data_IF_174293348833
#
_entry.id   IF_174293348833
#
_cell.length_a   1.000
_cell.length_b   1.000
_cell.length_c   1.000
_cell.angle_alpha   90.00
_cell.angle_beta   90.00
_cell.angle_gamma   90.00
#
_symmetry.space_group_name_H-M   'P 1'
#
loop_
_entity.id
_entity.type
_entity.pdbx_description
1 polymer ?
#
# COMPACT_ATOMS: atom_id res chain seq x y z
N UNK A 1 9.90 -7.62 -7.84
CA UNK A 1 9.50 -7.69 -9.77
C UNK A 1 10.87 -8.45 -9.93
N UNK A 2 12.34 -8.35 -9.67
CA UNK A 2 13.63 -8.36 -10.22
C UNK A 2 13.67 -9.52 -10.62
N UNK A 3 13.53 -10.56 -10.29
CA UNK A 3 13.49 -12.26 -10.16
C UNK A 3 12.27 -12.54 -11.22
N UNK A 4 11.12 -11.77 -11.63
CA UNK A 4 9.79 -12.73 -12.22
C UNK A 4 9.65 -13.97 -11.68
N UNK A 5 9.73 -14.22 -10.09
CA UNK A 5 9.59 -15.11 -9.90
C UNK A 5 7.94 -15.40 -9.28
N UNK A 6 7.57 -16.22 -9.97
CA UNK A 6 6.22 -16.82 -10.48
C UNK A 6 6.10 -17.86 -9.61
N UNK A 7 6.78 -18.65 -9.07
CA UNK A 7 7.22 -19.88 -8.34
C UNK A 7 6.56 -19.27 -6.71
N UNK A 8 6.81 -17.89 -6.06
CA UNK A 8 6.88 -17.34 -5.22
C UNK A 8 5.48 -17.57 -4.23
N UNK A 9 5.66 -18.13 -3.30
CA UNK A 9 3.73 -18.15 -2.56
C UNK A 9 3.16 -17.32 -2.58
N UNK A 10 3.35 -16.55 -1.88
CA UNK A 10 2.57 -14.86 -2.86
C UNK A 10 1.98 -14.96 -4.08
N UNK A 11 2.48 -15.17 -5.05
CA UNK A 11 2.28 -15.74 -6.55
C UNK A 11 1.13 -16.84 -6.52
N UNK A 12 1.38 -17.53 -6.01
CA UNK A 12 0.62 -18.89 -5.89
C UNK A 12 -1.27 -18.05 -5.03
N UNK A 13 -0.87 -17.71 -4.35
CA UNK A 13 -2.16 -17.12 -3.41
C UNK A 13 -3.03 -15.82 -4.33
N UNK A 14 -2.34 -15.15 -4.70
CA UNK A 14 -2.70 -14.01 -5.73
C UNK A 14 -3.61 -15.07 -6.96
N UNK A 15 -2.93 -15.66 -7.42
CA UNK A 15 -3.32 -16.66 -8.66
C UNK A 15 -5.14 -17.42 -8.26
N UNK A 16 -4.60 -17.78 -7.11
CA UNK A 16 -6.16 -18.69 -6.57
C UNK A 16 -6.95 -18.08 -5.85
N UNK A 17 -7.21 -16.62 -5.42
CA UNK A 17 -8.25 -16.07 -5.01
C UNK A 17 -7.54 -14.79 -4.77
N UNK A 18 -8.84 -13.82 -4.30
CA UNK A 18 -8.81 -12.07 -4.53
C UNK A 18 -8.37 -11.65 -3.27
N UNK A 19 -8.56 -12.52 -2.36
CA UNK A 19 -8.49 -11.93 -0.63
C UNK A 19 -7.54 -11.21 -0.66
N UNK A 20 -6.06 -10.88 -0.85
CA UNK A 20 -5.08 -10.11 -0.85
C UNK A 20 -5.54 -8.93 -1.61
N UNK A 21 -6.05 -8.98 -2.51
CA UNK A 21 -6.71 -7.36 -3.14
C UNK A 21 -8.08 -6.71 -2.31
N UNK A 22 -8.99 -7.72 -1.68
CA UNK A 22 -9.58 -7.40 -0.98
C UNK A 22 -9.48 -6.78 0.52
N UNK A 23 -7.97 -7.40 1.46
CA UNK A 23 -7.30 -6.75 2.33
C UNK A 23 -7.04 -5.61 2.49
N UNK A 24 -6.72 -5.24 1.18
CA UNK A 24 -5.08 -4.01 1.33
C UNK A 24 -6.57 -2.62 1.50
N UNK A 25 -7.64 -2.48 0.44
CA UNK A 25 -8.43 -1.41 0.73
C UNK A 25 -9.20 -1.75 2.05
N UNK A 26 -9.56 -3.11 2.65
CA UNK A 26 -10.38 -3.14 3.72
C UNK A 26 -9.64 -2.89 5.33
N UNK A 27 -8.30 -2.63 4.98
CA UNK A 27 -7.63 -2.33 6.20
C UNK A 27 -7.19 -0.84 6.47
N UNK A 28 -7.66 0.15 5.20
CA UNK A 28 -7.42 1.49 5.30
C UNK A 28 -8.61 1.93 5.52
N UNK A 29 -9.68 0.89 5.32
CA UNK A 29 -11.75 1.63 5.54
C UNK A 29 -11.22 1.61 6.97
N UNK A 30 -10.81 0.19 7.44
CA UNK A 30 -11.08 0.43 8.93
C UNK A 30 -10.29 1.62 9.77
N UNK A 31 -9.46 1.96 9.11
CA UNK A 31 -9.20 3.27 9.66
C UNK A 31 -9.11 4.24 9.32
N UNK A 32 -10.41 4.64 8.46
CA UNK A 32 -11.07 5.72 7.95
C UNK A 32 -11.14 6.77 9.24
N UNK A 33 -11.88 5.63 10.50
CA UNK A 33 -12.76 6.57 11.15
C UNK A 33 -11.93 7.77 12.03
N UNK A 34 -10.65 7.12 12.21
CA UNK A 34 -9.64 8.50 12.87
C UNK A 34 -8.67 8.86 12.02
N UNK A 35 -8.63 8.57 10.79
CA UNK A 35 -7.60 8.71 9.38
C UNK A 35 -8.64 9.04 8.24
N UNK A 36 -9.40 10.20 8.67
CA UNK A 36 -10.25 10.49 7.74
C UNK A 36 -9.79 10.62 6.13
N UNK A 37 -8.26 11.36 6.04
CA UNK A 37 -8.02 11.62 4.65
C UNK A 37 -7.26 10.28 4.03
N UNK A 38 -7.24 9.00 4.71
CA UNK A 38 -7.30 7.74 4.09
C UNK A 38 -8.17 7.17 3.45
N UNK A 39 -9.36 8.20 3.00
CA UNK A 39 -10.92 7.78 2.36
C UNK A 39 -10.09 7.82 0.83
N UNK A 40 -9.63 8.61 0.23
CA UNK A 40 -9.30 8.73 -0.76
C UNK A 40 -8.13 7.73 -1.73
N UNK A 41 -7.20 7.35 -0.78
CA UNK A 41 -6.40 6.07 -0.94
C UNK A 41 -7.36 4.73 -1.28
N UNK A 42 -7.97 4.87 0.04
CA UNK A 42 -9.06 3.83 0.60
C UNK A 42 -9.84 3.22 -0.85
N UNK A 43 -10.63 4.22 -1.11
CA UNK A 43 -11.28 4.67 -2.16
C UNK A 43 -10.35 3.77 -3.61
N UNK A 44 -9.35 4.42 -3.89
CA UNK A 44 -8.94 4.17 -5.26
C UNK A 44 -8.21 3.10 -5.20
N UNK A 45 -7.64 2.12 -4.04
CA UNK A 45 -7.44 1.14 -4.16
C UNK A 45 -8.63 -0.15 -4.58
N UNK A 46 -9.59 0.35 -4.08
CA UNK A 46 -11.02 -0.43 -4.02
C UNK A 46 -11.03 -0.36 -5.50
N UNK A 47 -10.90 0.67 -6.21
CA UNK A 47 -11.33 0.81 -7.72
C UNK A 47 -10.51 0.09 -8.71
N UNK A 48 -9.28 0.11 -8.23
CA UNK A 48 -7.50 -0.29 -9.42
C UNK A 48 -7.98 -2.09 -9.03
N UNK A 49 -8.53 -2.64 -7.56
CA UNK A 49 -8.53 -3.83 -7.60
C UNK A 49 -9.89 -4.78 -7.75
N UNK A 50 -10.62 -4.10 -7.72
CA UNK A 50 -12.47 -4.26 -8.16
C UNK A 50 -12.03 -4.45 -10.26
N UNK A 51 -11.54 -3.92 -10.54
CA UNK A 51 -11.12 -3.76 -12.27
C UNK A 51 -10.17 -5.03 -12.36
N UNK A 52 -8.92 -4.82 -11.39
CA UNK A 52 -7.98 -5.95 -11.49
C UNK A 52 -9.10 -7.55 -11.04
N UNK A 53 -9.86 -7.73 -10.25
CA UNK A 53 -10.76 -9.12 -10.53
C UNK A 53 -11.68 -9.57 -11.57
N UNK A 54 -12.05 -8.24 -12.51
CA UNK A 54 -13.26 -8.46 -13.46
C UNK A 54 -12.85 -8.52 -14.59
N UNK A 55 -11.27 -8.11 -14.90
CA UNK A 55 -10.91 -7.80 -16.39
C UNK A 55 -9.66 -8.46 -16.47
N UNK A 56 -9.10 -9.08 -15.37
CA UNK A 56 -7.66 -9.56 -15.19
C UNK A 56 -7.40 -11.35 -14.93
N UNK A 57 -7.49 -11.84 -16.43
CA UNK A 57 -7.23 -13.33 -15.54
C UNK A 57 -6.13 -13.88 -14.44
N UNK A 58 -6.59 -14.90 -13.86
CA UNK A 58 -5.75 -14.91 -12.31
C UNK A 58 -4.36 -15.86 -12.80
N UNK A 59 -3.48 -15.95 -13.75
CA UNK A 59 -2.06 -15.93 -13.67
C UNK A 59 -1.47 -14.63 -14.29
N UNK A 60 -1.46 -13.59 -14.11
CA UNK A 60 -1.84 -12.04 -14.74
C UNK A 60 -1.50 -11.07 -13.62
N UNK A 61 -2.69 -11.94 -12.44
CA UNK A 61 -3.09 -10.55 -10.93
C UNK A 61 -1.97 -10.41 -10.67
N UNK A 62 -1.10 -11.55 -9.87
CA UNK A 62 0.28 -11.21 -9.45
C UNK A 62 0.65 -10.25 -10.02
N UNK A 63 1.14 -9.73 -11.31
CA UNK A 63 1.69 -9.06 -11.94
C UNK A 63 0.88 -7.52 -11.25
N UNK A 64 -0.68 -7.62 -11.88
CA UNK A 64 -1.47 -6.55 -11.87
C UNK A 64 -1.29 -6.11 -10.70
N UNK A 65 -1.48 -6.71 -9.59
CA UNK A 65 -1.58 -6.61 -7.76
C UNK A 65 -0.24 -5.79 -7.49
N UNK A 66 0.75 -6.45 -7.93
CA UNK A 66 2.16 -5.62 -7.53
C UNK A 66 2.59 -4.30 -7.88
N UNK A 67 2.24 -4.18 -9.15
CA UNK A 67 2.13 -2.91 -10.10
C UNK A 67 1.13 -1.64 -9.33
N UNK A 68 -0.17 -2.20 -9.00
CA UNK A 68 -1.27 -1.44 -8.43
C UNK A 68 -0.48 -0.85 -6.75
N UNK A 69 0.10 -1.99 -6.21
CA UNK A 69 0.97 -1.82 -4.76
C UNK A 69 2.21 -0.84 -5.14
N UNK A 70 3.14 -0.99 -6.06
CA UNK A 70 3.90 -0.09 -6.18
C UNK A 70 3.66 1.33 -6.51
N UNK A 71 2.62 1.64 -7.41
CA UNK A 71 2.37 2.80 -7.50
C UNK A 71 1.38 3.63 -6.69
N UNK A 72 0.54 2.93 -5.58
CA UNK A 72 0.41 3.44 -4.38
C UNK A 72 1.39 3.75 -3.43
N UNK A 73 2.22 2.85 -2.85
CA UNK A 73 3.65 2.85 -2.01
C UNK A 73 4.20 4.46 -2.66
N UNK A 74 4.82 4.27 -4.28
CA UNK A 74 5.71 5.63 -4.27
C UNK A 74 5.06 6.81 -4.43
N UNK A 75 3.59 7.02 -4.45
CA UNK A 75 2.35 8.12 -4.39
C UNK A 75 2.46 8.37 -2.50
N UNK A 76 2.65 7.22 -1.95
CA UNK A 76 2.16 7.67 -0.76
C UNK A 76 3.89 8.00 0.00
N UNK A 77 5.03 7.74 -0.46
CA UNK A 77 6.14 7.90 0.02
C UNK A 77 6.80 9.05 -0.12
N UNK A 78 6.14 9.47 -1.87
CA UNK A 78 6.26 11.06 -2.34
C UNK A 78 5.99 12.38 -1.68
N UNK A 79 4.14 11.80 -1.06
CA UNK A 79 3.68 13.01 -0.08
C UNK A 79 4.40 12.84 1.47
N UNK A 80 4.89 11.73 1.56
CA UNK A 80 5.30 11.72 3.32
C UNK A 80 6.78 12.51 2.39
N UNK A 81 7.48 12.67 1.94
CA UNK A 81 8.62 13.61 1.47
C UNK A 81 8.64 14.87 1.08
N UNK A 82 7.22 15.28 0.83
CA UNK A 82 7.07 16.65 0.45
C UNK A 82 6.56 17.37 1.85
N UNK A 83 6.22 16.74 2.94
CA UNK A 83 6.30 17.35 4.45
C UNK A 83 7.82 17.28 5.12
N UNK A 84 8.61 17.09 4.26
CA UNK A 84 9.74 16.79 4.75
C UNK A 84 10.42 17.82 4.98
N UNK A 85 11.75 18.68 5.84
CA UNK A 85 12.69 19.68 5.11
C UNK A 85 13.18 19.52 3.73
N UNK A 86 13.46 20.34 3.15
CA UNK A 86 14.06 20.34 1.91
C UNK A 86 15.59 19.45 1.95
N UNK A 87 16.24 19.60 3.04
CA UNK A 87 17.51 18.66 3.43
C UNK A 87 17.19 17.14 3.06
N UNK A 88 15.92 16.82 3.30
CA UNK A 88 15.71 15.29 3.46
C UNK A 88 14.73 15.25 2.16
N UNK A 89 14.22 16.02 1.42
CA UNK A 89 13.43 15.46 0.34
C UNK A 89 14.54 15.86 -1.05
N UNK A 90 15.40 16.76 -1.19
CA UNK A 90 16.25 16.48 -2.29
C UNK A 90 17.69 15.72 -1.81
N UNK A 91 17.96 15.00 -0.59
CA UNK A 91 18.91 14.32 -0.28
C UNK A 91 19.15 12.68 -1.13
N UNK A 92 19.92 11.93 -0.96
CA UNK A 92 20.14 11.07 -1.44
C UNK A 92 18.89 9.94 -0.95
N UNK A 93 18.96 8.63 -1.40
CA UNK A 93 17.89 7.72 -1.77
C UNK A 93 17.92 7.02 0.22
N UNK A 94 19.48 6.88 0.65
CA UNK A 94 19.60 6.71 1.56
C UNK A 94 19.43 7.40 2.82
N UNK A 95 19.08 9.01 2.65
CA UNK A 95 18.66 9.71 3.98
C UNK A 95 16.94 10.00 4.00
N UNK A 96 16.48 9.98 2.51
CA UNK A 96 14.98 9.44 2.46
C UNK A 96 14.29 8.31 3.39
N UNK A 97 15.56 7.33 2.77
CA UNK A 97 14.99 5.74 3.44
C UNK A 97 15.38 5.75 5.21
N UNK A 98 16.36 6.67 5.83
CA UNK A 98 15.93 7.17 7.12
C UNK A 98 15.12 7.68 7.85
N UNK A 99 14.65 8.67 7.20
CA UNK A 99 13.63 9.57 6.76
C UNK A 99 12.16 8.78 7.31
N UNK A 100 12.42 8.06 6.56
CA UNK A 100 10.99 6.92 6.65
C UNK A 100 10.65 6.40 7.56
N UNK A 101 12.08 5.83 8.68
CA UNK A 101 12.07 5.25 9.72
C UNK A 101 11.20 6.24 10.58
N UNK A 102 11.53 7.27 10.79
CA UNK A 102 10.44 8.20 11.88
C UNK A 102 8.97 8.24 11.77
N UNK A 103 8.51 8.27 10.14
CA UNK A 103 6.84 7.73 10.14
C UNK A 103 6.73 6.71 10.53
N UNK A 104 7.11 5.25 10.14
CA UNK A 104 7.26 3.98 11.23
C UNK A 104 7.14 4.39 12.77
N UNK A 105 8.15 4.70 13.50
CA UNK A 105 8.33 5.09 14.72
C UNK A 105 7.31 5.98 15.10
N UNK A 106 6.42 6.58 14.62
CA UNK A 106 4.90 7.89 14.54
C UNK A 106 3.82 7.24 14.22
N UNK A 107 2.99 6.59 15.26
CA UNK A 107 1.50 6.22 14.74
C UNK A 107 0.93 6.47 16.40
N UNK A 108 -0.42 6.69 16.13
CA UNK A 108 -1.38 7.03 17.14
C UNK A 108 -1.87 5.91 17.08
N UNK A 109 -1.75 5.53 18.42
CA UNK A 109 -2.30 4.26 19.23
C UNK A 109 -3.47 4.57 19.94
N UNK A 110 -4.68 4.43 19.56
CA UNK A 110 -5.91 4.18 20.08
C UNK A 110 -6.57 3.08 21.04
N UNK A 111 -5.88 3.20 22.44
CA UNK A 111 -6.54 2.56 23.37
C UNK A 111 -8.08 2.60 23.32
N UNK A 112 -9.30 1.38 22.41
CA UNK A 112 -10.53 1.54 22.78
C UNK A 112 -10.77 0.96 24.14
N UNK A 113 -10.88 1.16 25.82
CA UNK A 113 -11.18 -0.07 26.69
C UNK A 113 -12.46 -0.61 26.41
N UNK A 114 -12.23 -1.82 27.25
CA UNK A 114 -13.41 -2.79 26.68
C UNK A 114 -15.13 -2.17 27.78
N UNK A 115 -15.64 -2.36 26.97
CA UNK A 115 -16.85 -1.74 27.75
C UNK A 115 -17.47 -2.97 28.23
#
# INVERSE_FOLDING_TARGET
MRYNDLGHPLCGHLRDGSWALDYVHQRLTHQMAEFPNLAKPALWLKERFDRVKATVPNFLRPKSFALVISEAYKAARRAGMEQCSEFVASGHVFTQDLAMCGVQMLSLFIFTPPG
#
